data_IF_384815411222
#
_entry.id   IF_384815411222
#
_cell.length_a   1.000
_cell.length_b   1.000
_cell.length_c   1.000
_cell.angle_alpha   90.00
_cell.angle_beta   90.00
_cell.angle_gamma   90.00
#
_symmetry.space_group_name_H-M   'P 1'
#
loop_
_entity.id
_entity.type
_entity.pdbx_description
1 polymer ?
#
# COMPACT_ATOMS: atom_id res chain seq x y z
N UNK A 1 -4.09 -36.00 -6.41
CA UNK A 1 -5.30 -34.92 -7.00
C UNK A 1 -4.26 -34.74 -8.10
N UNK A 2 -5.51 -34.64 -9.01
CA UNK A 2 -5.00 -33.95 -10.51
C UNK A 2 -4.40 -32.45 -9.69
N UNK A 3 -3.45 -31.72 -10.93
CA UNK A 3 -2.47 -30.77 -10.78
C UNK A 3 -3.76 -29.34 -11.29
N UNK A 4 -4.91 -30.19 -11.97
CA UNK A 4 -5.79 -28.99 -12.65
C UNK A 4 -7.01 -28.48 -11.21
N UNK A 5 -7.02 -30.09 -10.34
CA UNK A 5 -7.85 -29.41 -9.34
C UNK A 5 -6.84 -28.42 -7.91
N UNK A 6 -6.07 -28.79 -8.29
CA UNK A 6 -5.20 -27.71 -6.85
C UNK A 6 -5.15 -26.44 -7.36
N UNK A 7 -4.67 -26.40 -8.58
CA UNK A 7 -5.11 -24.92 -9.45
C UNK A 7 -5.98 -23.95 -9.13
N UNK A 8 -7.42 -24.68 -9.48
CA UNK A 8 -8.78 -24.01 -9.00
C UNK A 8 -8.78 -23.93 -7.41
N UNK A 9 -7.91 -24.76 -6.52
CA UNK A 9 -8.62 -24.60 -5.27
C UNK A 9 -8.24 -23.29 -5.05
N UNK A 10 -6.45 -23.35 -5.16
CA UNK A 10 -5.90 -22.14 -4.92
C UNK A 10 -6.50 -20.76 -5.49
N UNK A 11 -6.95 -20.22 -6.16
CA UNK A 11 -7.32 -19.53 -7.05
C UNK A 11 -8.85 -19.34 -6.14
N UNK A 12 -9.77 -20.74 -5.97
CA UNK A 12 -10.74 -20.16 -5.09
C UNK A 12 -10.44 -19.54 -3.46
N UNK A 13 -8.84 -20.39 -2.71
CA UNK A 13 -8.82 -19.90 -1.70
C UNK A 13 -8.27 -18.46 -1.71
N UNK A 14 -7.63 -18.17 -2.88
CA UNK A 14 -7.13 -16.68 -2.93
C UNK A 14 -8.67 -15.80 -2.81
N UNK A 15 -8.91 -15.74 -3.87
CA UNK A 15 -10.20 -14.82 -4.27
C UNK A 15 -10.67 -14.64 -2.53
N UNK A 16 -11.25 -15.93 -2.07
CA UNK A 16 -11.86 -15.90 -0.79
C UNK A 16 -11.56 -15.35 0.91
N UNK A 17 -10.25 -15.58 0.89
CA UNK A 17 -9.04 -14.61 1.66
C UNK A 17 -9.14 -13.16 0.96
N UNK A 18 -9.45 -12.81 0.10
CA UNK A 18 -8.73 -11.73 -0.33
C UNK A 18 -10.56 -10.51 -0.19
N UNK A 19 -11.82 -11.27 -0.63
CA UNK A 19 -12.44 -10.72 -0.56
C UNK A 19 -13.17 -10.54 1.21
N UNK A 20 -12.53 -11.39 1.88
CA UNK A 20 -12.42 -10.79 3.58
C UNK A 20 -12.09 -10.34 4.05
N UNK A 21 -10.46 -9.68 3.25
CA UNK A 21 -9.95 -8.73 3.88
C UNK A 21 -10.72 -7.35 3.29
N UNK A 22 -10.74 -7.37 2.14
CA UNK A 22 -11.57 -6.12 1.42
C UNK A 22 -13.02 -5.82 2.22
N UNK A 23 -14.10 -6.86 2.72
CA UNK A 23 -15.31 -6.50 3.49
C UNK A 23 -14.98 -5.91 5.01
N UNK A 24 -13.65 -5.91 5.03
CA UNK A 24 -13.38 -4.94 6.54
C UNK A 24 -12.97 -3.37 6.32
N UNK A 25 -13.42 -2.51 7.15
CA UNK A 25 -13.48 -1.79 7.03
C UNK A 25 -11.96 -1.40 7.77
N UNK A 26 -10.91 -1.73 6.90
CA UNK A 26 -9.50 -1.38 7.53
C UNK A 26 -8.90 -0.64 6.44
N UNK A 27 -7.87 -0.02 7.05
CA UNK A 27 -6.96 1.42 6.44
C UNK A 27 -6.24 0.80 5.36
N UNK A 28 -6.13 1.37 3.88
CA UNK A 28 -5.77 0.43 3.27
C UNK A 28 -4.51 0.02 3.70
N UNK A 29 -3.77 0.29 4.54
CA UNK A 29 -1.85 0.22 4.81
C UNK A 29 -2.25 -1.25 5.54
N UNK A 30 -3.16 -1.04 6.30
CA UNK A 30 -3.01 -2.26 7.15
C UNK A 30 -4.26 -3.69 6.42
N UNK A 31 -4.55 -3.21 5.10
CA UNK A 31 -5.31 -4.54 4.23
C UNK A 31 -3.80 -4.84 3.71
N UNK A 32 -2.71 -4.09 3.33
CA UNK A 32 -1.62 -4.36 2.55
C UNK A 32 -0.55 -5.56 3.63
N UNK A 33 -0.94 -4.59 5.16
CA UNK A 33 -0.09 -5.72 5.68
C UNK A 33 -0.34 -7.13 6.06
N UNK A 34 -2.15 -7.08 6.33
CA UNK A 34 -2.32 -8.40 6.20
C UNK A 34 -2.25 -8.95 4.79
N UNK A 35 -2.05 -8.85 4.17
CA UNK A 35 -2.04 -9.14 2.48
C UNK A 35 -0.49 -10.13 2.72
N UNK A 36 0.27 -9.05 3.26
CA UNK A 36 1.58 -9.62 3.00
C UNK A 36 2.17 -10.53 3.85
N UNK A 37 1.43 -10.71 5.08
CA UNK A 37 1.85 -11.27 6.60
C UNK A 37 1.21 -12.66 6.70
N UNK A 38 -0.26 -12.41 6.43
CA UNK A 38 -1.37 -13.86 6.49
C UNK A 38 -1.45 -14.71 5.16
N UNK A 39 -2.13 -13.69 3.77
CA UNK A 39 -2.29 -14.13 2.86
C UNK A 39 -1.07 -14.85 2.35
N UNK A 40 0.02 -14.10 2.28
CA UNK A 40 1.38 -14.77 1.51
C UNK A 40 1.89 -15.79 1.94
N UNK A 41 1.12 -16.19 3.55
CA UNK A 41 1.96 -17.18 4.23
C UNK A 41 0.82 -18.31 4.20
N UNK A 42 -0.37 -17.97 4.20
CA UNK A 42 -1.31 -19.19 3.97
C UNK A 42 -1.11 -20.02 2.49
N UNK A 43 -0.49 -18.94 1.18
CA UNK A 43 -0.26 -19.54 -0.25
C UNK A 43 1.11 -20.32 -0.27
N UNK A 44 1.82 -20.23 0.89
CA UNK A 44 3.22 -20.76 0.82
C UNK A 44 3.14 -22.39 0.53
N UNK A 45 2.72 -22.95 1.50
CA UNK A 45 2.41 -24.27 1.19
C UNK A 45 1.97 -25.26 -0.13
N UNK A 46 1.15 -24.30 -0.60
CA UNK A 46 0.19 -25.01 -1.88
C UNK A 46 1.75 -24.08 -3.39
N UNK A 47 2.59 -23.55 -2.55
CA UNK A 47 3.39 -23.38 -3.50
C UNK A 47 4.68 -24.28 -3.63
N UNK A 48 4.72 -24.83 -2.30
CA UNK A 48 5.76 -25.97 -2.12
C UNK A 48 5.53 -27.21 -2.54
N UNK A 49 4.18 -27.73 -2.55
CA UNK A 49 4.11 -29.10 -2.55
C UNK A 49 3.24 -29.26 -4.25
N UNK A 50 2.50 -27.98 -4.84
CA UNK A 50 2.13 -28.01 -6.40
C UNK A 50 2.97 -27.37 -7.27
N UNK A 51 3.35 -28.55 -8.18
CA UNK A 51 4.15 -28.01 -9.50
C UNK A 51 3.39 -27.37 -10.39
N UNK A 52 3.76 -25.81 -9.97
CA UNK A 52 3.12 -24.77 -10.95
C UNK A 52 4.52 -24.49 -11.56
N UNK A 53 3.54 -23.69 -12.68
CA UNK A 53 4.95 -22.90 -13.67
C UNK A 53 4.77 -21.46 -12.78
N UNK A 54 5.66 -20.39 -13.50
CA UNK A 54 6.00 -19.02 -12.99
C UNK A 54 4.83 -18.48 -13.59
N UNK A 55 5.10 -18.97 -15.21
CA UNK A 55 3.90 -18.10 -15.55
C UNK A 55 2.80 -18.16 -15.13
N UNK A 56 2.29 -19.50 -15.32
CA UNK A 56 0.82 -19.63 -14.57
C UNK A 56 0.30 -18.62 -13.23
N UNK A 57 1.33 -18.59 -12.43
CA UNK A 57 1.45 -18.09 -11.01
C UNK A 57 1.21 -16.40 -11.68
N UNK A 58 1.92 -15.78 -12.31
CA UNK A 58 2.24 -14.38 -12.73
C UNK A 58 0.67 -13.76 -13.62
N UNK A 59 0.05 -14.68 -14.25
CA UNK A 59 -1.18 -14.57 -15.28
C UNK A 59 -2.56 -14.76 -14.47
N UNK A 60 -2.61 -15.83 -13.49
CA UNK A 60 -3.99 -15.73 -12.61
C UNK A 60 -3.79 -15.41 -11.27
N UNK A 61 -2.51 -16.01 -10.37
CA UNK A 61 -2.30 -15.32 -8.60
C UNK A 61 -1.65 -13.79 -9.07
N UNK A 62 -1.04 -13.45 -9.66
CA UNK A 62 -0.51 -12.07 -9.29
C UNK A 62 -1.46 -11.05 -9.74
N UNK A 63 -2.58 -11.41 -11.00
CA UNK A 63 -3.47 -10.66 -11.87
C UNK A 63 -4.62 -10.55 -10.32
N UNK A 64 -4.85 -11.47 -9.84
CA UNK A 64 -5.97 -11.48 -8.99
C UNK A 64 -5.91 -10.66 -7.81
N UNK A 65 -4.42 -10.89 -7.09
CA UNK A 65 -3.41 -10.03 -6.18
C UNK A 65 -3.64 -8.45 -6.57
N UNK A 66 -3.66 -7.87 -7.63
CA UNK A 66 -3.01 -7.15 -8.22
C UNK A 66 -4.22 -6.23 -8.13
N UNK A 67 -5.52 -6.72 -8.49
CA UNK A 67 -7.04 -5.92 -9.14
C UNK A 67 -7.16 -5.86 -7.41
N UNK A 68 -7.13 -6.41 -6.11
CA UNK A 68 -7.67 -5.90 -5.17
C UNK A 68 -6.31 -5.03 -4.75
N UNK A 69 -5.34 -4.84 -4.75
CA UNK A 69 -4.19 -3.88 -4.57
C UNK A 69 -4.21 -2.52 -4.88
N UNK A 70 -4.44 -2.92 -6.26
CA UNK A 70 -5.08 -1.47 -7.08
C UNK A 70 -6.37 -1.05 -6.44
N UNK A 71 -7.17 -1.66 -5.82
CA UNK A 71 -8.60 -1.12 -5.47
C UNK A 71 -8.48 -0.45 -4.19
N UNK A 72 -7.77 -1.29 -3.69
CA UNK A 72 -7.23 -0.66 -1.31
C UNK A 72 -6.09 0.80 -2.12
N UNK A 73 -5.51 0.85 -2.93
CA UNK A 73 -4.89 2.00 -2.62
C UNK A 73 -5.29 2.87 -3.90
N UNK A 74 -6.43 2.84 -4.25
CA UNK A 74 -7.08 3.59 -5.36
C UNK A 74 -6.27 4.15 -6.43
N UNK A 75 -5.65 3.02 -7.07
CA UNK A 75 -4.21 3.16 -8.13
C UNK A 75 -5.49 3.18 -9.48
N UNK A 76 -5.67 4.26 -10.28
CA UNK A 76 -6.51 4.39 -11.52
C UNK A 76 -6.06 2.99 -12.56
N UNK A 77 -6.65 2.50 -13.16
CA UNK A 77 -6.79 1.35 -13.89
C UNK A 77 -5.11 1.44 -14.98
N UNK A 78 -4.75 3.05 -15.74
CA UNK A 78 -4.09 3.51 -16.31
C UNK A 78 -2.31 2.99 -15.06
N UNK A 79 -2.50 2.93 -13.74
CA UNK A 79 -1.74 3.34 -12.86
C UNK A 79 -0.75 1.92 -13.14
N UNK A 80 0.59 2.58 -12.67
CA UNK A 80 2.10 1.46 -12.21
C UNK A 80 1.33 1.12 -11.12
N UNK A 81 1.55 -0.47 -11.19
CA UNK A 81 1.46 -0.82 -9.63
C UNK A 81 3.11 -1.12 -9.36
N UNK A 82 3.52 -0.88 -10.30
CA UNK A 82 5.67 -1.50 -9.93
C UNK A 82 5.98 -0.05 -9.40
N UNK A 83 5.40 0.68 -8.57
CA UNK A 83 5.89 1.66 -7.55
C UNK A 83 5.93 0.85 -5.75
N UNK A 84 4.47 -0.27 -6.31
CA UNK A 84 4.08 -0.95 -4.89
C UNK A 84 5.29 -1.62 -3.92
N UNK A 85 5.51 -2.26 -5.49
CA UNK A 85 6.80 -3.34 -5.08
C UNK A 85 8.04 -2.96 -4.59
N UNK A 86 8.55 -1.22 -4.78
CA UNK A 86 9.52 -0.72 -4.67
C UNK A 86 9.62 -0.66 -2.80
N UNK A 87 11.28 -0.81 -2.31
CA UNK A 87 11.43 -0.42 -1.13
C UNK A 87 11.35 0.31 -0.32
N UNK A 88 10.80 1.08 1.20
CA UNK A 88 10.34 2.02 1.19
C UNK A 88 11.16 3.35 1.02
N UNK A 89 12.84 2.85 1.26
CA UNK A 89 13.98 4.13 1.19
C UNK A 89 13.49 4.56 -0.09
N UNK A 90 12.92 4.22 -1.42
CA UNK A 90 12.70 4.25 -2.42
C UNK A 90 11.34 4.98 -2.39
N UNK A 91 10.34 5.16 -1.88
CA UNK A 91 8.98 5.42 -2.32
C UNK A 91 7.74 4.27 -1.90
N UNK A 92 8.52 3.32 -2.02
CA UNK A 92 7.84 2.08 -2.41
C UNK A 92 7.02 1.40 -0.91
N UNK A 93 6.27 0.66 -0.86
CA UNK A 93 5.59 -0.10 0.24
C UNK A 93 5.85 -1.28 0.63
N UNK A 94 7.19 -1.91 -0.09
CA UNK A 94 8.02 -2.74 0.49
C UNK A 94 6.85 -4.15 0.38
N UNK A 95 5.94 -4.46 -0.75
CA UNK A 95 5.23 -5.53 -0.30
C UNK A 95 5.98 -6.38 -1.82
N UNK A 96 5.40 -7.76 -2.08
CA UNK A 96 6.38 -8.59 -2.91
C UNK A 96 4.83 -9.29 -3.37
N UNK A 97 4.84 -9.22 -4.88
CA UNK A 97 3.61 -10.13 -5.51
C UNK A 97 3.67 -11.78 -4.95
N UNK A 98 3.07 -12.56 -5.25
CA UNK A 98 2.67 -14.08 -4.75
C UNK A 98 4.00 -14.60 -5.79
N UNK A 99 4.10 -14.58 -6.92
CA UNK A 99 4.89 -14.89 -7.89
C UNK A 99 6.33 -14.94 -7.13
N UNK A 100 6.69 -14.09 -6.45
CA UNK A 100 7.90 -13.58 -5.57
C UNK A 100 8.46 -14.39 -4.47
N UNK A 101 6.71 -14.97 -4.00
CA UNK A 101 7.41 -16.13 -2.86
C UNK A 101 6.78 -17.12 -3.10
N UNK A 102 6.09 -17.50 -4.30
CA UNK A 102 6.03 -18.70 -5.04
C UNK A 102 7.60 -19.00 -5.31
N UNK A 103 8.79 -18.52 -5.98
CA UNK A 103 10.48 -18.74 -6.51
C UNK A 103 10.87 -18.59 -5.05
N UNK A 104 10.65 -18.26 -3.85
CA UNK A 104 11.40 -18.67 -2.55
C UNK A 104 10.95 -19.80 -2.22
N UNK A 105 10.18 -20.16 -2.17
CA UNK A 105 9.18 -21.67 -1.58
C UNK A 105 9.76 -22.98 -2.40
N UNK A 106 9.63 -22.46 -3.71
CA UNK A 106 11.10 -23.46 -5.00
C UNK A 106 12.16 -23.09 -4.69
N UNK A 107 12.49 -22.36 -4.06
CA UNK A 107 14.25 -21.96 -3.99
C UNK A 107 14.63 -22.99 -2.41
N UNK A 108 13.87 -22.95 -1.55
CA UNK A 108 14.11 -23.46 -0.14
C UNK A 108 13.97 -25.18 -0.40
N UNK A 109 12.69 -25.51 -1.18
CA UNK A 109 12.43 -26.63 -1.10
C UNK A 109 13.58 -27.54 -2.12
N UNK A 110 13.91 -27.05 -3.32
CA UNK A 110 15.27 -27.51 -3.95
C UNK A 110 16.57 -27.25 -3.29
N UNK A 111 16.80 -26.53 -2.20
CA UNK A 111 17.99 -26.31 -1.48
C UNK A 111 17.46 -27.51 -0.06
N UNK A 112 16.43 -28.17 0.24
CA UNK A 112 15.72 -29.32 0.84
C UNK A 112 16.54 -31.01 0.52
N UNK A 113 16.03 -30.60 -0.89
CA UNK A 113 16.16 -31.76 -1.54
C UNK A 113 17.65 -31.91 -1.91
N UNK A 114 18.58 -30.86 -1.91
CA UNK A 114 19.85 -30.72 -2.61
C UNK A 114 20.61 -31.43 -1.27
N UNK A 115 20.65 -31.11 -0.06
CA UNK A 115 21.09 -31.22 0.97
C UNK A 115 20.96 -32.33 1.86
N UNK A 116 19.79 -32.80 1.35
CA UNK A 116 19.30 -34.13 1.98
C UNK A 116 20.40 -35.44 1.92
N UNK A 117 20.65 -36.13 2.68
CA UNK A 117 21.67 -37.14 2.85
C UNK A 117 20.87 -38.61 1.77
N UNK A 118 20.09 -38.35 1.87
CA UNK A 118 19.02 -39.77 1.46
C UNK A 118 19.55 -40.00 -0.38
N UNK A 119 19.36 -41.30 -1.04
CA UNK A 119 20.13 -41.60 -2.21
C UNK A 119 18.47 -41.07 -3.60
N UNK A 120 17.53 -41.58 -2.89
CA UNK A 120 16.52 -41.17 -3.64
C UNK A 120 15.94 -39.99 -3.58
N UNK A 121 16.15 -39.16 -2.72
CA UNK A 121 15.78 -37.68 -2.62
C UNK A 121 16.98 -36.72 -3.44
N UNK A 122 17.73 -37.62 -3.90
CA UNK A 122 18.76 -37.07 -4.40
C UNK A 122 18.61 -37.15 -6.50
N UNK A 123 17.89 -38.61 -6.39
CA UNK A 123 17.59 -38.76 -7.92
C UNK A 123 16.25 -37.98 -8.23
N UNK A 124 15.58 -37.46 -6.86
CA UNK A 124 14.12 -36.37 -7.56
C UNK A 124 14.53 -34.96 -7.60
N UNK A 125 15.71 -34.89 -6.86
CA UNK A 125 16.70 -33.35 -7.22
C UNK A 125 16.90 -33.66 -8.46
N UNK A 126 17.40 -34.54 -9.06
CA UNK A 126 18.40 -34.83 -10.41
C UNK A 126 17.41 -34.92 -11.58
N UNK A 127 16.38 -35.68 -11.09
CA UNK A 127 14.91 -35.77 -11.72
C UNK A 127 14.10 -34.29 -12.14
N UNK A 128 13.77 -33.56 -11.05
CA UNK A 128 13.17 -32.18 -11.45
C UNK A 128 14.14 -30.99 -11.64
N UNK A 129 15.51 -31.29 -11.75
CA UNK A 129 16.49 -30.14 -12.42
C UNK A 129 16.17 -30.05 -13.56
N UNK A 130 15.98 -30.93 -14.83
CA UNK A 130 15.46 -30.92 -16.40
C UNK A 130 14.61 -30.23 -16.54
N UNK A 131 13.27 -30.32 -15.31
CA UNK A 131 12.04 -29.85 -16.00
C UNK A 131 11.13 -28.32 -15.97
N UNK A 132 12.17 -27.58 -16.03
CA UNK A 132 11.74 -26.28 -15.72
C UNK A 132 12.52 -25.16 -16.35
N UNK A 133 11.82 -23.92 -17.39
CA UNK A 133 12.57 -23.35 -17.37
C UNK A 133 12.81 -22.27 -16.66
N UNK A 134 13.52 -22.80 -15.65
CA UNK A 134 13.66 -21.64 -14.32
C UNK A 134 14.56 -22.16 -13.56
N UNK A 135 16.29 -21.59 -13.64
CA UNK A 135 17.17 -22.23 -12.78
C UNK A 135 17.13 -21.65 -11.03
N UNK A 136 16.59 -22.53 -10.68
CA UNK A 136 15.73 -21.76 -9.26
C UNK A 136 17.21 -22.77 -8.20
N UNK A 137 18.32 -22.85 -8.68
CA UNK A 137 19.37 -23.60 -8.11
C UNK A 137 20.57 -22.69 -8.48
N UNK A 138 20.08 -20.98 -9.11
CA UNK A 138 21.12 -19.96 -8.97
C UNK A 138 21.05 -19.43 -7.93
N UNK A 139 19.62 -19.68 -6.95
CA UNK A 139 19.91 -18.75 -5.76
C UNK A 139 20.16 -19.00 -4.57
N UNK A 140 21.38 -18.92 -3.68
CA UNK A 140 22.24 -18.87 -2.62
C UNK A 140 21.20 -19.12 -1.60
N UNK A 141 20.31 -17.60 -1.55
CA UNK A 141 19.07 -17.23 -0.67
C UNK A 141 17.91 -16.99 -1.07
N UNK A 142 16.90 -16.73 0.10
CA UNK A 142 15.57 -16.38 -0.38
C UNK A 142 15.97 -14.58 -0.14
N UNK A 143 16.95 -14.64 0.48
CA UNK A 143 17.35 -12.84 0.38
C UNK A 143 17.45 -12.21 -0.67
N UNK A 144 18.71 -13.43 -1.75
CA UNK A 144 18.68 -13.07 -2.76
C UNK A 144 17.84 -13.14 -4.23
N UNK A 145 16.66 -14.01 -4.28
CA UNK A 145 15.90 -13.67 -4.97
C UNK A 145 15.17 -12.51 -4.73
N UNK A 146 14.60 -12.60 -3.37
CA UNK A 146 14.29 -10.77 -2.99
C UNK A 146 14.83 -9.51 -3.78
N UNK A 147 16.47 -9.91 -3.53
CA UNK A 147 17.26 -8.63 -3.76
C UNK A 147 17.31 -8.85 -5.81
N UNK A 148 17.53 -9.89 -6.26
CA UNK A 148 17.03 -9.88 -7.75
C UNK A 148 16.34 -9.95 -8.23
N UNK A 149 14.78 -9.84 -7.88
CA UNK A 149 13.29 -9.18 -7.94
C UNK A 149 13.27 -7.85 -8.03
N UNK A 150 13.76 -7.22 -6.95
CA UNK A 150 14.17 -5.61 -6.61
C UNK A 150 14.69 -5.22 -7.46
N UNK A 151 16.29 -5.45 -8.11
CA UNK A 151 17.14 -4.75 -9.09
C UNK A 151 16.67 -5.02 -10.27
N UNK A 152 15.79 -5.99 -10.50
CA UNK A 152 15.26 -6.03 -11.71
C UNK A 152 13.79 -5.48 -12.19
N UNK A 153 13.19 -4.69 -10.75
CA UNK A 153 11.92 -4.02 -10.53
C UNK A 153 12.27 -2.65 -11.01
N UNK A 154 13.18 -2.29 -10.66
CA UNK A 154 14.18 -1.17 -10.22
C UNK A 154 14.68 -0.47 -11.72
N UNK A 155 15.42 -1.51 -12.35
CA UNK A 155 16.12 -1.28 -13.96
C UNK A 155 14.92 -1.18 -14.86
N UNK A 156 13.84 -1.70 -14.23
CA UNK A 156 13.00 -1.87 -15.32
C UNK A 156 12.01 -0.67 -15.44
N UNK A 157 12.13 0.03 -14.16
CA UNK A 157 11.43 1.22 -13.58
C UNK A 157 12.25 2.32 -14.17
N UNK A 158 13.27 2.42 -14.27
CA UNK A 158 14.52 3.34 -14.71
C UNK A 158 14.49 3.47 -16.03
N UNK A 159 14.59 2.34 -16.86
CA UNK A 159 14.26 2.33 -18.54
C UNK A 159 13.16 3.04 -18.98
N UNK A 160 11.98 2.41 -17.95
CA UNK A 160 10.68 3.36 -18.51
C UNK A 160 10.44 4.78 -18.48
N UNK A 161 11.28 5.40 -16.93
CA UNK A 161 11.09 6.78 -16.91
C UNK A 161 11.88 7.76 -16.99
N UNK A 162 12.83 7.64 -18.07
CA UNK A 162 13.86 8.66 -18.40
C UNK A 162 13.54 10.11 -18.55
N UNK A 163 11.97 10.04 -18.91
CA UNK A 163 11.47 11.47 -19.14
C UNK A 163 11.35 12.02 -17.81
N UNK A 164 10.28 11.49 -17.33
CA UNK A 164 9.94 11.79 -16.07
C UNK A 164 10.35 11.62 -14.79
N UNK A 165 11.48 10.94 -14.61
CA UNK A 165 12.37 10.26 -14.06
C UNK A 165 13.63 11.77 -14.15
N UNK A 166 13.94 12.05 -15.13
CA UNK A 166 15.00 12.60 -15.35
C UNK A 166 14.56 14.26 -14.40
N UNK A 167 13.55 14.50 -14.57
CA UNK A 167 12.47 15.66 -14.23
C UNK A 167 12.43 15.22 -12.61
N UNK A 168 11.97 14.54 -12.06
CA UNK A 168 11.91 14.24 -10.87
C UNK A 168 12.80 13.97 -9.98
N UNK A 169 14.16 13.60 -10.70
CA UNK A 169 15.32 13.62 -10.14
C UNK A 169 15.64 15.06 -10.49
N UNK A 170 15.70 16.14 -11.28
CA UNK A 170 16.60 17.24 -11.06
C UNK A 170 15.90 18.11 -9.92
N UNK A 171 14.65 17.83 -9.58
CA UNK A 171 13.52 18.57 -8.76
C UNK A 171 14.25 18.23 -7.13
N UNK A 172 14.55 16.89 -7.28
CA UNK A 172 14.79 16.03 -6.10
C UNK A 172 16.54 16.31 -5.64
N UNK A 173 17.11 16.85 -6.37
CA UNK A 173 18.36 17.50 -6.56
C UNK A 173 18.56 18.92 -6.18
N UNK A 174 17.74 19.25 -6.73
CA UNK A 174 17.91 21.12 -6.51
C UNK A 174 16.95 21.33 -5.88
N UNK A 175 15.61 21.19 -5.93
CA UNK A 175 14.22 22.06 -5.48
C UNK A 175 14.16 21.46 -4.09
N UNK A 176 13.96 19.86 -3.59
CA UNK A 176 13.67 19.77 -2.57
C UNK A 176 14.75 20.06 -1.20
N UNK A 177 16.29 20.17 -1.47
CA UNK A 177 16.85 20.32 -0.44
C UNK A 177 16.31 22.10 -0.11
N UNK A 178 16.44 22.84 -0.79
CA UNK A 178 15.86 24.46 -0.54
C UNK A 178 14.35 24.44 -0.26
N UNK A 179 13.45 23.47 -0.87
CA UNK A 179 12.32 23.71 -0.13
C UNK A 179 12.13 23.07 1.67
N UNK A 180 12.98 22.05 1.79
CA UNK A 180 13.00 21.27 2.82
C UNK A 180 13.69 22.61 4.13
N UNK A 181 14.31 23.58 3.48
CA UNK A 181 15.11 24.45 4.18
C UNK A 181 14.04 25.56 4.86
N UNK A 182 13.78 25.95 4.26
CA UNK A 182 12.80 26.63 3.93
C UNK A 182 11.58 26.54 4.63
N UNK A 183 10.92 25.23 4.19
CA UNK A 183 9.34 24.22 5.39
C UNK A 183 10.35 24.29 6.64
N UNK A 184 10.96 23.62 6.89
CA UNK A 184 11.58 23.53 8.09
C UNK A 184 11.87 25.16 9.19
N UNK A 185 12.77 26.05 8.33
CA UNK A 185 12.54 27.48 8.88
C UNK A 185 11.08 27.91 9.32
N UNK A 186 9.93 27.89 8.14
CA UNK A 186 8.62 28.33 8.77
C UNK A 186 7.99 27.39 9.87
N UNK A 187 7.84 25.73 9.72
CA UNK A 187 7.99 24.96 10.79
C UNK A 187 8.33 25.34 12.01
N UNK A 188 9.69 25.76 12.39
CA UNK A 188 10.10 25.73 13.30
C UNK A 188 9.67 27.57 14.36
N UNK A 189 9.14 28.45 13.02
CA UNK A 189 8.62 29.25 13.29
C UNK A 189 7.24 29.50 13.83
N UNK A 190 6.31 28.15 13.67
CA UNK A 190 5.08 27.91 13.89
C UNK A 190 4.71 28.16 15.37
N UNK A 191 4.09 28.81 16.03
CA UNK A 191 3.56 28.37 17.42
C UNK A 191 3.11 27.29 17.46
N UNK A 192 3.00 26.21 18.57
CA UNK A 192 2.57 25.09 18.85
C UNK A 192 1.41 24.50 18.49
N UNK A 193 0.48 25.02 18.98
CA UNK A 193 -1.36 25.31 18.27
C UNK A 193 -1.84 25.35 16.97
N UNK A 194 -0.98 26.35 15.83
CA UNK A 194 -0.86 26.41 14.57
C UNK A 194 -0.84 25.19 13.96
N UNK A 195 0.66 24.66 14.33
CA UNK A 195 1.43 23.67 14.08
C UNK A 195 0.63 22.75 14.14
N UNK A 196 0.08 22.51 15.32
CA UNK A 196 -1.19 20.69 15.69
C UNK A 196 -1.99 21.28 14.85
N UNK A 197 -2.87 22.36 14.96
CA UNK A 197 -3.92 22.83 13.85
C UNK A 197 -3.98 21.95 12.49
N UNK A 198 -2.67 22.85 12.13
CA UNK A 198 -1.96 22.76 10.56
C UNK A 198 -1.77 21.36 10.13
N UNK A 199 -1.60 20.53 10.98
CA UNK A 199 -0.61 19.34 10.86
C UNK A 199 -2.30 18.32 11.25
N UNK A 200 -3.37 18.69 11.69
CA UNK A 200 -4.84 18.03 12.06
C UNK A 200 -5.60 18.10 10.68
N UNK A 201 -5.35 19.29 9.73
CA UNK A 201 -5.91 19.71 9.08
C UNK A 201 -5.66 19.23 7.94
N UNK A 202 -4.11 18.97 7.32
CA UNK A 202 -3.67 18.11 6.22
C UNK A 202 -4.25 16.78 6.34
N UNK A 203 -3.80 16.49 7.59
CA UNK A 203 -4.02 14.87 7.91
C UNK A 203 -5.74 14.68 7.59
N UNK A 204 -6.67 15.61 7.71
CA UNK A 204 -8.10 15.38 7.67
C UNK A 204 -8.79 14.69 8.89
N UNK A 205 -8.03 15.04 9.86
CA UNK A 205 -8.58 14.47 11.25
C UNK A 205 -8.80 15.48 12.51
N UNK A 206 -9.03 16.80 12.29
CA UNK A 206 -9.99 17.90 12.42
C UNK A 206 -11.44 17.20 13.23
N UNK A 207 -11.70 17.57 14.07
CA UNK A 207 -13.27 16.94 14.75
C UNK A 207 -14.38 17.51 13.89
N UNK A 208 -14.38 17.05 12.49
CA UNK A 208 -15.59 17.42 11.60
C UNK A 208 -17.44 17.00 12.05
N UNK A 209 -18.26 16.80 11.68
CA UNK A 209 -19.10 16.07 12.07
C UNK A 209 -19.40 14.72 11.37
N UNK A 210 -18.57 14.71 9.87
CA UNK A 210 -18.34 13.94 8.81
C UNK A 210 -17.11 13.14 9.68
N UNK A 211 -15.67 13.35 9.98
CA UNK A 211 -15.20 12.86 11.04
C UNK A 211 -15.65 11.66 11.95
N UNK A 212 -16.38 13.09 13.20
CA UNK A 212 -17.07 12.34 14.01
C UNK A 212 -18.09 11.13 13.76
N UNK A 213 -18.91 11.35 12.35
CA UNK A 213 -19.32 10.01 11.98
C UNK A 213 -18.61 8.81 11.31
N UNK A 214 -17.42 9.13 10.89
CA UNK A 214 -16.17 8.37 10.41
C UNK A 214 -15.67 7.53 12.18
N UNK A 215 -15.53 8.02 13.15
CA UNK A 215 -15.22 8.42 14.34
C UNK A 215 -16.18 7.20 15.57
N UNK A 216 -17.40 7.07 14.41
CA UNK A 216 -18.74 6.45 15.40
C UNK A 216 -19.04 7.38 17.00
N UNK A 217 -18.91 8.57 17.10
CA UNK A 217 -18.92 9.82 17.86
C UNK A 217 -19.76 10.40 17.79
N UNK A 218 -20.79 11.09 16.23
CA UNK A 218 -21.88 11.12 15.66
C UNK A 218 -22.46 10.31 14.85
N UNK A 219 -24.05 10.23 14.95
CA UNK A 219 -24.73 9.14 13.97
C UNK A 219 -24.67 10.01 12.87
N UNK A 220 -24.84 10.82 12.30
CA UNK A 220 -25.18 12.19 11.51
C UNK A 220 -23.80 13.00 10.43
N UNK A 221 -23.43 12.72 9.67
CA UNK A 221 -22.13 13.39 9.16
C UNK A 221 -22.94 15.15 8.22
N UNK A 222 -24.27 15.46 8.34
CA UNK A 222 -24.37 16.49 7.65
C UNK A 222 -24.57 18.10 8.55
N UNK A 223 -24.16 18.60 8.24
CA UNK A 223 -23.81 20.37 8.46
C UNK A 223 -25.11 20.23 9.01
N UNK A 224 -25.64 21.08 10.14
CA UNK A 224 -26.76 21.54 10.99
C UNK A 224 -27.54 22.52 9.90
N UNK A 225 -26.62 23.35 9.45
CA UNK A 225 -27.69 24.71 8.60
C UNK A 225 -27.57 24.30 7.01
N UNK A 226 -26.73 23.74 6.25
CA UNK A 226 -26.90 23.50 4.93
C UNK A 226 -27.18 22.22 4.05
N UNK A 227 -27.32 21.07 5.93
CA UNK A 227 -27.66 19.69 5.14
C UNK A 227 -26.89 19.21 4.37
N UNK A 228 -26.03 19.72 4.30
CA UNK A 228 -24.76 19.10 3.29
C UNK A 228 -23.96 18.31 4.08
N UNK A 229 -22.76 17.19 3.56
CA UNK A 229 -22.20 16.55 4.38
C UNK A 229 -20.84 17.38 5.12
N UNK A 230 -20.55 17.49 6.26
CA UNK A 230 -20.04 18.60 7.31
C UNK A 230 -18.20 18.19 6.91
N UNK A 231 -17.60 18.37 5.68
CA UNK A 231 -16.46 17.52 5.39
C UNK A 231 -15.70 18.99 6.18
N UNK A 232 -14.17 18.72 5.98
CA UNK A 232 -13.22 19.56 6.60
C UNK A 232 -13.11 20.73 5.64
N UNK A 233 -13.65 21.05 4.11
CA UNK A 233 -13.40 21.74 3.23
C UNK A 233 -14.95 22.88 3.79
N UNK A 234 -15.67 22.33 3.73
CA UNK A 234 -16.52 23.14 4.27
C UNK A 234 -17.06 23.76 5.38
N UNK A 235 -16.10 23.22 6.65
CA UNK A 235 -15.69 23.94 8.00
C UNK A 235 -14.67 24.96 7.53
N UNK A 236 -13.87 24.79 6.80
CA UNK A 236 -12.57 25.88 6.67
C UNK A 236 -12.66 26.74 4.88
N UNK A 237 -13.67 26.42 3.96
CA UNK A 237 -14.17 27.63 3.05
C UNK A 237 -15.35 28.16 3.76
N UNK A 238 -16.06 27.41 4.99
CA UNK A 238 -17.48 28.16 5.81
C UNK A 238 -18.34 27.54 4.57
N UNK A 239 -19.61 28.02 5.69
CA UNK A 239 -20.60 27.25 4.91
C UNK A 239 -21.45 28.12 4.82
N UNK A 240 -21.77 28.02 3.15
CA UNK A 240 -22.30 29.30 2.42
C UNK A 240 -24.28 29.44 3.24
N UNK A 241 -24.38 28.85 3.68
CA UNK A 241 -25.84 28.78 4.51
C UNK A 241 -25.29 29.44 5.65
N UNK A 242 -24.23 29.52 6.19
CA UNK A 242 -23.76 30.46 7.57
C UNK A 242 -23.60 31.59 7.35
N UNK A 243 -22.44 31.46 6.04
CA UNK A 243 -22.17 32.99 5.28
C UNK A 243 -22.90 34.07 4.76
N UNK A 244 -24.54 33.78 4.63
CA UNK A 244 -25.63 34.74 4.09
C UNK A 244 -26.24 35.26 5.43
N UNK A 245 -25.84 34.98 6.40
CA UNK A 245 -26.76 35.42 7.74
C UNK A 245 -26.19 36.78 7.99
N UNK A 246 -26.77 37.58 7.92
CA UNK A 246 -26.97 39.05 8.63
C UNK A 246 -25.97 39.54 9.76
N UNK A 247 -26.10 38.35 10.32
CA UNK A 247 -25.27 38.30 12.03
C UNK A 247 -23.54 39.05 11.56
N UNK A 248 -23.15 38.01 10.63
CA UNK A 248 -21.76 37.66 10.34
C UNK A 248 -20.92 38.83 9.68
N UNK A 249 -21.78 39.90 8.96
CA UNK A 249 -20.78 40.83 7.44
C UNK A 249 -20.04 41.68 8.37
N UNK A 250 -20.87 41.90 9.81
CA UNK A 250 -19.95 43.28 10.73
C UNK A 250 -18.77 43.10 11.55
N UNK A 251 -18.42 41.62 11.70
CA UNK A 251 -17.31 41.60 12.40
C UNK A 251 -16.15 40.80 12.04
N UNK A 252 -15.97 41.42 10.65
CA UNK A 252 -14.50 40.65 10.29
C UNK A 252 -13.57 42.10 10.41
N UNK A 253 -13.41 42.11 11.74
CA UNK A 253 -11.82 42.93 12.68
C UNK A 253 -12.30 42.98 14.05
N UNK A 254 -12.15 41.67 14.82
CA UNK A 254 -12.00 41.69 16.00
C UNK A 254 -11.64 39.73 16.50
N UNK A 255 -10.64 39.47 16.68
CA UNK A 255 -9.95 38.41 17.10
C UNK A 255 -9.85 37.68 18.14
N UNK A 256 -11.37 38.02 19.13
CA UNK A 256 -11.77 37.52 20.12
C UNK A 256 -12.43 36.09 20.07
N UNK A 257 -13.02 35.98 19.51
CA UNK A 257 -14.17 35.07 19.70
C UNK A 257 -14.17 33.31 19.30
N UNK A 258 -12.95 33.06 19.09
CA UNK A 258 -12.58 31.65 18.61
C UNK A 258 -11.96 30.79 19.27
N UNK A 259 -11.84 31.23 20.68
CA UNK A 259 -11.49 30.84 22.13
C UNK A 259 -12.13 29.98 23.21
N UNK A 260 -13.51 30.44 23.50
CA UNK A 260 -14.22 29.73 24.32
C UNK A 260 -14.49 27.97 24.17
N UNK A 261 -14.34 27.24 23.29
CA UNK A 261 -14.17 25.87 22.45
C UNK A 261 -13.08 24.84 23.37
N UNK A 262 -12.15 25.46 24.17
CA UNK A 262 -10.99 24.51 23.89
C UNK A 262 -10.50 24.59 25.80
N UNK A 263 -11.01 25.18 26.39
CA UNK A 263 -10.94 24.61 27.90
C UNK A 263 -12.04 23.79 28.34
N UNK A 264 -11.95 22.51 28.30
CA UNK A 264 -12.19 21.70 28.98
C UNK A 264 -12.29 20.42 28.19
N UNK A 265 -11.04 19.74 28.42
CA UNK A 265 -10.91 18.36 28.00
C UNK A 265 -9.05 18.40 27.92
#
# INVERSE_FOLDING_TARGET
MSNDNHKTELTTLLNELMTDIDSKSLHPKNKLLLYSRYVLSKLAWHFTVATLSKTWVTENIDSIANKYIRRWLEVPISGTLSTVFLTNNKFGLSIYPPSVKFIQCQTILRKALKSSPGESTNDLWKATSNHTNIQYDAYNSTKEVLKDFRSGHENKLLNQLTSQGSFFCSVKKFALPQLNKVWSIAQSKLPKNINNFTIRYIKNSLPTRKNLNRWAISSNSDCSFCLSPETLLHIVAGCTSVLSRPIYVETQFSPELSCSYFTNC
#
